data_IF_910991855188
#
_entry.id   IF_910991855188
#
_cell.length_a   1.000
_cell.length_b   1.000
_cell.length_c   1.000
_cell.angle_alpha   90.00
_cell.angle_beta   90.00
_cell.angle_gamma   90.00
#
_symmetry.space_group_name_H-M   'P 1'
#
loop_
_entity.id
_entity.type
_entity.pdbx_description
1 polymer ?
#
# COMPACT_ATOMS: atom_id res chain seq x y z
N UNK A 1 11.87 -3.54 1.05
CA UNK A 1 11.46 -4.31 2.32
C UNK A 1 11.39 -3.35 3.11
N UNK A 2 10.40 -3.67 4.15
CA UNK A 2 9.78 -2.61 5.19
C UNK A 2 10.58 -3.58 6.55
N UNK A 3 10.99 -2.60 6.82
CA UNK A 3 11.83 -2.76 8.25
C UNK A 3 11.27 -2.10 9.83
N UNK A 4 11.40 -2.49 10.83
CA UNK A 4 10.86 -2.34 11.82
C UNK A 4 12.25 -2.36 13.42
N UNK A 5 12.20 -1.55 13.31
CA UNK A 5 13.22 -2.12 14.84
C UNK A 5 12.36 -2.34 15.90
N UNK A 6 13.86 -2.41 17.37
CA UNK A 6 13.30 -2.83 18.07
C UNK A 6 12.05 -1.77 19.16
N UNK A 7 12.46 -0.53 18.70
CA UNK A 7 12.21 0.70 19.14
C UNK A 7 10.80 1.04 18.77
N UNK A 8 10.09 0.47 17.71
CA UNK A 8 9.57 0.60 16.81
C UNK A 8 9.13 1.86 15.63
N UNK A 9 11.04 1.88 15.05
CA UNK A 9 10.91 3.06 14.09
C UNK A 9 10.80 2.05 12.99
N UNK A 10 9.96 2.87 11.54
CA UNK A 10 9.85 2.18 10.56
C UNK A 10 10.99 3.08 9.75
N UNK A 11 11.26 1.53 8.77
CA UNK A 11 12.06 2.45 7.82
C UNK A 11 12.38 1.49 6.22
N UNK A 12 12.37 2.00 5.34
CA UNK A 12 12.04 1.27 3.63
C UNK A 12 12.75 2.02 2.75
N UNK A 13 13.51 1.66 1.70
CA UNK A 13 14.20 2.34 0.41
C UNK A 13 13.57 1.34 -0.32
N UNK A 14 12.99 2.06 -1.79
CA UNK A 14 12.73 1.16 -2.87
C UNK A 14 12.81 1.98 -4.30
N UNK A 15 12.87 1.46 -5.26
CA UNK A 15 12.92 2.13 -6.58
C UNK A 15 10.68 1.41 -7.22
N UNK A 16 10.08 2.51 -7.71
CA UNK A 16 9.43 2.54 -8.62
C UNK A 16 9.80 1.65 -9.97
N UNK A 17 9.15 0.93 -10.22
CA UNK A 17 9.55 0.09 -11.58
C UNK A 17 9.23 0.82 -13.10
N UNK A 18 10.29 1.31 -13.96
CA UNK A 18 10.09 2.01 -15.03
C UNK A 18 8.14 1.94 -15.84
N UNK A 19 8.11 0.94 -15.79
CA UNK A 19 6.51 0.97 -15.90
C UNK A 19 5.67 1.28 -15.35
N UNK A 20 5.77 1.77 -13.76
CA UNK A 20 4.94 2.45 -13.13
C UNK A 20 5.54 3.84 -13.28
N UNK A 21 6.40 4.10 -13.45
CA UNK A 21 6.97 5.08 -13.09
C UNK A 21 6.73 6.57 -14.37
N UNK A 22 6.70 5.31 -15.79
CA UNK A 22 6.32 6.34 -17.11
C UNK A 22 4.59 6.71 -17.08
N UNK A 23 4.35 7.79 -18.10
CA UNK A 23 2.56 8.25 -18.26
C UNK A 23 2.04 7.12 -18.39
N UNK A 24 1.88 5.80 -17.74
CA UNK A 24 0.54 5.18 -17.54
C UNK A 24 -0.78 5.71 -17.46
N UNK A 25 -1.52 5.35 -18.74
CA UNK A 25 -3.05 5.97 -18.38
C UNK A 25 -3.78 5.10 -16.68
N UNK A 26 -4.84 5.86 -16.21
CA UNK A 26 -5.41 5.35 -15.33
C UNK A 26 -6.02 3.95 -15.20
N UNK A 27 -6.59 3.86 -16.96
CA UNK A 27 -6.71 2.66 -16.83
C UNK A 27 -5.93 1.72 -16.82
N UNK A 28 -4.78 1.42 -17.64
CA UNK A 28 -4.03 0.63 -17.33
C UNK A 28 -3.02 0.56 -15.95
N UNK A 29 -3.26 1.24 -15.19
CA UNK A 29 -2.87 1.39 -13.60
C UNK A 29 -4.16 1.00 -12.97
N UNK A 30 -4.92 1.16 -13.13
CA UNK A 30 -6.51 0.33 -12.68
C UNK A 30 -6.54 -0.92 -13.18
N UNK A 31 -6.40 -1.34 -14.09
CA UNK A 31 -6.38 -2.81 -14.63
C UNK A 31 -4.99 -3.59 -13.95
N UNK A 32 -3.47 -3.16 -13.70
CA UNK A 32 -2.93 -3.40 -13.17
C UNK A 32 -3.23 -3.53 -11.46
N UNK A 33 -3.44 -2.72 -10.65
CA UNK A 33 -4.01 -2.45 -9.09
C UNK A 33 -5.56 -4.10 -9.51
N UNK A 34 -6.19 -3.80 -9.87
CA UNK A 34 -7.31 -4.94 -10.04
C UNK A 34 -6.44 -6.48 -10.17
N UNK A 35 -5.82 -6.26 -11.45
CA UNK A 35 -5.28 -7.99 -11.52
C UNK A 35 -4.55 -8.29 -10.62
N UNK A 36 -3.78 -7.59 -9.59
CA UNK A 36 -3.05 -8.10 -8.69
C UNK A 36 -3.90 -8.02 -7.04
N UNK A 37 -4.92 -7.56 -7.06
CA UNK A 37 -6.58 -7.92 -6.05
C UNK A 37 -6.92 -9.34 -6.42
N UNK A 38 -7.14 -9.43 -7.31
CA UNK A 38 -7.31 -11.07 -7.76
C UNK A 38 -6.51 -12.03 -7.62
N UNK A 39 -5.37 -11.58 -7.93
CA UNK A 39 -3.85 -12.60 -7.94
C UNK A 39 -3.83 -12.72 -6.66
N UNK A 40 -4.06 -11.81 -5.45
CA UNK A 40 -3.86 -12.14 -4.27
C UNK A 40 -5.21 -12.57 -3.41
N UNK A 41 -6.09 -12.17 -3.91
CA UNK A 41 -7.38 -13.04 -3.95
C UNK A 41 -6.90 -14.56 -3.69
N UNK A 42 -6.69 -15.11 -5.34
CA UNK A 42 -6.69 -16.32 -5.54
C UNK A 42 -5.38 -17.22 -4.96
N UNK A 43 -4.33 -16.19 -4.54
CA UNK A 43 -3.46 -17.11 -4.34
C UNK A 43 -3.55 -17.33 -2.72
N UNK A 44 -4.09 -16.38 -1.88
CA UNK A 44 -5.13 -16.57 -0.34
C UNK A 44 -6.09 -18.17 -0.82
N UNK A 45 -7.04 -17.94 -1.46
CA UNK A 45 -8.14 -19.25 -1.31
C UNK A 45 -6.90 -20.18 -1.82
N UNK A 46 -5.82 -20.56 -2.75
CA UNK A 46 -5.09 -21.63 -3.15
C UNK A 46 -4.50 -22.24 -1.60
N UNK A 47 -4.21 -21.12 -1.36
CA UNK A 47 -3.52 -21.50 0.74
C UNK A 47 -4.47 -22.31 1.15
N UNK A 48 -4.11 -23.98 1.58
CA UNK A 48 -5.00 -25.01 1.56
C UNK A 48 -5.57 -24.44 3.35
N UNK A 49 -7.03 -24.07 3.78
CA UNK A 49 -7.66 -24.40 5.02
C UNK A 49 -7.32 -22.74 5.77
N UNK A 50 -7.37 -21.82 4.97
CA UNK A 50 -7.47 -20.60 5.52
C UNK A 50 -6.14 -20.04 6.37
N UNK A 51 -6.08 -18.83 7.43
CA UNK A 51 -5.06 -17.87 8.10
C UNK A 51 -4.03 -19.12 8.73
N UNK A 52 -4.47 -19.88 9.25
CA UNK A 52 -3.47 -21.17 9.75
C UNK A 52 -2.44 -22.07 9.12
N UNK A 53 -2.62 -21.61 7.67
CA UNK A 53 -1.14 -22.24 6.46
C UNK A 53 -0.35 -21.80 6.01
N UNK A 54 -0.96 -19.86 5.56
CA UNK A 54 0.07 -19.44 4.73
C UNK A 54 1.74 -19.58 4.99
N UNK A 55 2.36 -20.61 4.46
CA UNK A 55 3.75 -21.35 4.53
C UNK A 55 4.63 -20.49 3.90
N UNK A 56 6.01 -20.34 4.15
CA UNK A 56 7.32 -20.09 3.29
C UNK A 56 6.80 -19.46 1.78
N UNK A 57 6.81 -20.26 1.27
CA UNK A 57 6.74 -19.70 -0.74
C UNK A 57 4.99 -19.01 -0.94
N UNK A 58 4.12 -19.32 -0.05
CA UNK A 58 2.83 -18.75 -0.18
C UNK A 58 2.55 -17.54 0.20
N UNK A 59 2.98 -17.50 1.90
CA UNK A 59 3.59 -16.08 2.14
C UNK A 59 4.45 -14.96 1.30
N UNK A 60 5.49 -15.79 0.78
CA UNK A 60 5.78 -14.70 -0.19
C UNK A 60 5.57 -14.08 -1.23
N UNK A 61 4.65 -15.23 -1.83
CA UNK A 61 3.94 -14.55 -3.02
C UNK A 61 3.15 -13.37 -2.48
N UNK A 62 2.07 -13.61 -1.28
CA UNK A 62 1.38 -12.88 -0.61
C UNK A 62 2.15 -11.31 -1.03
N UNK A 63 3.10 -11.27 -0.33
CA UNK A 63 4.55 -10.39 -0.03
C UNK A 63 4.66 -9.57 -0.99
N UNK A 64 4.97 -9.92 -2.31
CA UNK A 64 5.19 -9.77 -3.14
C UNK A 64 3.82 -8.80 -4.23
N UNK A 65 3.03 -9.24 -4.25
CA UNK A 65 2.01 -8.86 -4.64
C UNK A 65 1.59 -7.62 -3.92
N UNK A 66 1.41 -7.92 -2.61
CA UNK A 66 0.99 -6.68 -1.97
C UNK A 66 1.96 -5.71 -2.13
N UNK A 67 3.57 -5.77 -2.31
CA UNK A 67 4.53 -5.00 -2.41
C UNK A 67 4.18 -4.08 -3.60
N UNK A 68 3.90 -4.75 -4.78
CA UNK A 68 3.65 -4.33 -6.40
C UNK A 68 1.94 -3.53 -6.27
N UNK A 69 0.72 -3.73 -5.50
CA UNK A 69 0.08 -2.89 -5.16
C UNK A 69 0.61 -1.99 -4.41
N UNK A 70 1.10 -2.10 -3.54
CA UNK A 70 2.39 -0.57 -2.74
C UNK A 70 2.74 0.42 -3.76
N UNK A 71 3.08 -0.07 -4.51
CA UNK A 71 4.37 0.50 -5.49
C UNK A 71 3.30 1.19 -6.58
N UNK A 72 2.14 0.68 -6.86
CA UNK A 72 1.02 1.10 -8.05
C UNK A 72 0.37 2.32 -7.37
N UNK A 73 -0.03 1.91 -6.01
CA UNK A 73 -0.52 3.33 -4.84
C UNK A 73 -0.09 4.20 -4.82
N UNK A 74 1.46 3.99 -4.99
CA UNK A 74 2.53 4.76 -4.87
C UNK A 74 2.66 5.98 -5.51
N UNK A 75 2.90 5.37 -6.66
CA UNK A 75 3.29 5.79 -7.78
C UNK A 75 2.18 6.37 -8.48
N UNK A 76 0.72 6.34 -8.09
CA UNK A 76 -0.70 7.21 -8.30
C UNK A 76 -0.55 8.11 -7.21
N UNK A 77 0.01 8.30 -6.19
CA UNK A 77 -0.06 9.03 -5.34
C UNK A 77 0.84 10.31 -5.78
N UNK A 78 2.35 9.56 -6.37
CA UNK A 78 3.32 10.91 -6.48
C UNK A 78 2.84 11.72 -8.02
N UNK A 79 2.27 10.80 -8.69
CA UNK A 79 1.77 11.77 -10.01
C UNK A 79 1.11 12.60 -9.52
N UNK A 80 -0.11 12.78 -8.40
CA UNK A 80 -1.18 13.63 -8.05
C UNK A 80 -0.15 14.67 -7.16
N UNK A 81 0.81 14.29 -6.90
CA UNK A 81 1.58 15.40 -5.96
C UNK A 81 1.64 16.78 -6.94
N UNK A 82 1.33 17.98 -5.94
CA UNK A 82 1.93 19.01 -6.72
C UNK A 82 3.94 18.90 -7.18
N UNK A 83 4.08 19.33 -9.04
CA UNK A 83 5.44 19.67 -9.23
C UNK A 83 6.16 19.71 -7.76
N UNK A 84 6.00 19.90 -6.96
CA UNK A 84 7.17 21.14 -6.06
C UNK A 84 7.14 20.06 -4.63
N UNK A 85 6.20 18.74 -4.68
CA UNK A 85 6.39 17.88 -3.22
C UNK A 85 7.05 16.54 -3.33
N UNK A 86 8.51 16.63 -3.29
CA UNK A 86 9.22 15.71 -3.11
C UNK A 86 9.06 14.65 -1.69
N UNK A 87 8.09 15.02 -0.74
CA UNK A 87 7.63 14.27 0.48
C UNK A 87 6.23 14.41 1.23
N UNK A 88 5.99 13.52 1.73
CA UNK A 88 4.99 13.43 2.20
C UNK A 88 4.88 13.24 3.65
N UNK A 89 3.89 12.94 4.81
CA UNK A 89 4.46 12.59 5.30
C UNK A 89 2.41 11.62 5.69
N UNK A 90 2.04 10.22 6.02
CA UNK A 90 1.35 9.35 6.77
C UNK A 90 0.71 9.45 7.88
N UNK A 91 -0.27 10.66 8.41
CA UNK A 91 -0.26 10.51 9.99
C UNK A 91 -1.75 9.29 10.24
N UNK A 92 -1.36 8.22 10.89
CA UNK A 92 -2.89 7.87 11.34
C UNK A 92 -2.97 8.13 12.88
N UNK A 93 -4.38 8.16 13.36
CA UNK A 93 -4.47 8.58 14.89
C UNK A 93 -4.35 7.39 15.66
N UNK A 94 -3.57 7.39 16.69
CA UNK A 94 -3.08 6.01 17.49
C UNK A 94 -2.33 4.73 16.46
N UNK A 95 -1.97 5.03 15.18
CA UNK A 95 -1.27 3.71 14.63
C UNK A 95 0.48 4.26 14.43
N UNK A 96 0.57 5.63 14.29
CA UNK A 96 1.77 5.93 14.48
C UNK A 96 1.55 6.69 12.51
N UNK A 97 3.06 7.13 12.24
CA UNK A 97 3.55 8.68 10.87
C UNK A 97 4.22 7.56 10.07
N UNK A 98 4.00 7.87 9.00
CA UNK A 98 5.35 7.50 8.09
C UNK A 98 5.31 8.64 7.26
N UNK A 99 6.85 9.58 6.66
CA UNK A 99 7.48 9.77 5.88
C UNK A 99 8.17 9.60 4.83
N UNK A 100 7.38 9.61 3.94
CA UNK A 100 8.20 9.33 2.82
C UNK A 100 8.83 10.66 1.84
N UNK A 101 9.91 10.46 1.47
CA UNK A 101 10.93 11.55 0.73
C UNK A 101 11.46 10.75 -0.65
N UNK A 102 11.39 11.63 -1.91
CA UNK A 102 11.84 10.96 -2.78
C UNK A 102 12.96 11.89 -3.69
N UNK A 103 13.94 11.36 -3.64
CA UNK A 103 15.23 11.67 -4.43
C UNK A 103 15.17 12.11 -5.59
N UNK A 104 14.26 11.46 -6.74
CA UNK A 104 13.65 11.32 -8.10
C UNK A 104 12.04 11.10 -8.15
N UNK A 105 11.27 10.75 -9.25
CA UNK A 105 10.55 10.16 -9.42
C UNK A 105 10.19 8.74 -8.92
N UNK A 106 11.43 7.90 -9.04
CA UNK A 106 11.22 6.54 -9.47
C UNK A 106 11.76 6.45 -7.82
N UNK A 107 12.67 6.53 -7.66
CA UNK A 107 13.21 6.44 -5.61
C UNK A 107 12.90 7.16 -4.79
N UNK A 108 12.72 6.22 -3.64
CA UNK A 108 11.64 6.57 -2.36
C UNK A 108 12.51 6.13 -1.59
N UNK A 109 12.72 6.59 0.07
CA UNK A 109 13.06 6.73 1.51
C UNK A 109 11.19 6.57 2.14
N UNK A 110 11.52 5.99 2.86
CA UNK A 110 10.52 5.55 3.91
C UNK A 110 11.05 5.85 5.97
N UNK A 111 10.74 6.95 6.40
CA UNK A 111 11.01 6.54 7.63
C UNK A 111 9.74 7.18 8.33
N UNK A 112 9.45 6.37 9.73
CA UNK A 112 8.10 6.42 10.67
C UNK A 112 8.35 5.69 12.09
N UNK A 113 7.26 6.04 12.73
CA UNK A 113 7.13 5.42 13.77
C UNK A 113 5.73 4.97 13.95
N UNK A 114 5.60 3.58 15.31
CA UNK A 114 4.45 3.31 15.63
C UNK A 114 4.77 3.59 16.98
N UNK A 115 3.39 3.96 17.75
CA UNK A 115 3.63 4.06 18.86
C UNK A 115 3.28 2.73 19.56
N UNK A 116 4.11 3.07 21.00
CA UNK A 116 4.68 2.24 21.90
C UNK A 116 3.41 0.77 22.13
N UNK A 117 2.48 1.50 22.01
CA UNK A 117 1.32 0.12 22.69
C UNK A 117 0.69 -0.31 20.91
N UNK A 118 1.06 0.17 20.19
CA UNK A 118 0.68 -0.03 19.33
C UNK A 118 0.89 -2.64 19.13
N UNK A 119 -0.18 -2.79 19.07
CA UNK A 119 0.10 -4.16 18.82
C UNK A 119 -1.06 -4.46 17.77
N UNK A 120 -0.49 -5.06 16.53
CA UNK A 120 -1.08 -5.61 15.49
C UNK A 120 -1.73 -7.11 15.99
N UNK A 121 -3.18 -6.36 15.75
CA UNK A 121 -3.90 -7.25 16.13
C UNK A 121 -3.81 -8.38 15.39
N UNK A 122 -3.89 -10.03 15.96
CA UNK A 122 -4.19 -11.11 15.34
C UNK A 122 -5.39 -10.89 15.05
N UNK A 123 -5.63 -10.77 13.38
CA UNK A 123 -7.37 -10.79 12.64
C UNK A 123 -6.68 -11.42 11.41
N UNK A 124 -7.64 -12.42 10.85
CA UNK A 124 -7.58 -12.97 9.62
C UNK A 124 -7.26 -11.98 8.38
N UNK A 125 -5.98 -12.69 7.96
CA UNK A 125 -5.72 -12.09 6.55
C UNK A 125 -6.98 -11.85 5.71
N UNK A 126 -7.84 -12.95 5.94
CA UNK A 126 -9.32 -12.61 4.89
C UNK A 126 -10.02 -11.08 5.32
N UNK A 127 -9.90 -11.17 6.65
CA UNK A 127 -10.51 -9.69 7.40
C UNK A 127 -9.65 -8.70 6.06
N UNK A 128 -8.35 -8.41 6.12
CA UNK A 128 -7.67 -7.14 6.21
C UNK A 128 -7.85 -7.52 4.63
N UNK A 129 -8.19 -8.09 3.73
CA UNK A 129 -8.39 -8.18 2.49
C UNK A 129 -9.87 -7.78 2.24
N UNK A 130 -10.56 -8.59 2.54
CA UNK A 130 -11.94 -8.23 2.21
C UNK A 130 -12.53 -7.11 3.17
N UNK A 131 -12.45 -6.65 4.20
CA UNK A 131 -13.03 -5.74 4.98
C UNK A 131 -12.30 -4.39 5.11
N UNK A 132 -10.82 -3.91 4.59
CA UNK A 132 -9.90 -3.20 4.16
C UNK A 132 -9.69 -2.77 3.27
N UNK A 133 -9.05 -3.53 2.19
CA UNK A 133 -8.04 -3.41 1.48
C UNK A 133 -9.16 -3.58 0.17
N UNK A 134 -9.99 -4.04 -0.11
CA UNK A 134 -10.82 -4.36 -1.42
C UNK A 134 -11.83 -3.50 -0.94
N UNK A 135 -12.60 -2.73 -0.03
CA UNK A 135 -13.66 -1.35 -0.13
C UNK A 135 -12.33 -0.33 -0.64
N UNK A 136 -10.88 -0.09 0.19
CA UNK A 136 -10.37 1.24 -0.12
C UNK A 136 -10.12 0.95 -1.61
N UNK A 137 -9.92 -0.04 -2.10
CA UNK A 137 -9.42 0.42 -3.58
C UNK A 137 -10.46 0.42 -4.53
N UNK A 138 -11.99 0.04 -3.89
CA UNK A 138 -12.91 0.34 -4.95
C UNK A 138 -13.20 1.71 -4.57
N UNK A 139 -13.14 2.41 -3.51
CA UNK A 139 -13.16 3.90 -2.65
C UNK A 139 -12.16 4.89 -3.99
N UNK A 140 -10.71 4.06 -3.52
CA UNK A 140 -9.64 4.83 -4.51
C UNK A 140 -10.16 4.71 -6.26
N UNK A 141 -10.77 3.72 -6.95
CA UNK A 141 -10.69 3.93 -8.35
C UNK A 141 -11.82 4.57 -8.76
N UNK A 142 -13.33 4.54 -7.61
CA UNK A 142 -14.26 5.78 -7.71
C UNK A 142 -14.24 7.13 -7.97
N UNK A 143 -13.25 7.20 -6.49
CA UNK A 143 -13.00 8.76 -6.46
C UNK A 143 -11.32 9.15 -7.27
N UNK A 144 -10.46 8.86 -8.00
CA UNK A 144 -9.70 8.91 -8.94
C UNK A 144 -10.59 8.86 -10.17
N UNK A 145 -11.36 7.48 -10.50
CA UNK A 145 -12.21 7.98 -11.74
C UNK A 145 -12.63 9.11 -12.31
N UNK A 146 -13.59 9.70 -11.19
CA UNK A 146 -14.45 11.22 -10.93
C UNK A 146 -13.56 12.23 -11.65
N UNK A 147 -12.41 12.44 -10.72
CA UNK A 147 -11.37 13.51 -10.89
C UNK A 147 -10.24 13.30 -12.38
N UNK A 148 -11.12 12.67 -12.71
CA UNK A 148 -10.56 12.47 -14.52
C UNK A 148 -11.42 12.55 -15.42
N UNK A 149 -12.55 12.65 -15.32
CA UNK A 149 -14.08 13.21 -16.44
C UNK A 149 -13.87 14.70 -16.70
N UNK A 150 -12.80 15.47 -16.34
CA UNK A 150 -12.69 16.68 -17.09
C UNK A 150 -11.36 16.20 -17.58
N UNK A 151 -10.45 16.03 -17.32
CA UNK A 151 -9.19 15.35 -17.84
C UNK A 151 -8.13 16.21 -16.91
N UNK A 152 -8.53 17.34 -15.93
CA UNK A 152 -7.85 17.92 -14.83
C UNK A 152 -8.23 17.63 -13.48
N UNK A 153 -7.32 17.40 -12.89
CA UNK A 153 -7.40 16.77 -11.17
C UNK A 153 -6.77 18.12 -10.72
N UNK A 154 -8.06 19.00 -9.94
CA UNK A 154 -7.96 19.62 -9.15
C UNK A 154 -7.26 19.58 -7.71
N UNK A 155 -6.88 21.03 -7.13
CA UNK A 155 -6.67 20.43 -5.81
C UNK A 155 -7.37 19.79 -4.55
N UNK A 156 -8.96 20.32 -4.68
CA UNK A 156 -9.67 20.01 -3.59
C UNK A 156 -10.15 18.35 -4.14
N UNK A 157 -10.47 18.09 -5.01
CA UNK A 157 -10.07 16.46 -5.91
C UNK A 157 -8.74 15.16 -5.73
N UNK A 158 -7.52 16.59 -5.45
CA UNK A 158 -6.32 15.68 -4.84
C UNK A 158 -6.15 15.62 -3.71
N UNK A 159 -6.95 16.19 -2.63
CA UNK A 159 -6.94 16.51 -1.84
C UNK A 159 -7.78 14.99 -0.78
N UNK A 160 -9.17 15.14 -2.02
CA UNK A 160 -10.17 13.69 -1.54
C UNK A 160 -9.41 12.34 -2.23
N UNK A 161 -8.41 12.36 -2.79
CA UNK A 161 -7.77 11.04 -3.70
C UNK A 161 -7.06 11.06 -2.37
N UNK A 162 -6.01 11.81 -1.61
CA UNK A 162 -5.64 11.63 -0.93
C UNK A 162 -5.86 10.81 0.36
N UNK A 163 -7.17 11.69 0.98
CA UNK A 163 -7.83 10.81 2.24
C UNK A 163 -8.06 9.24 1.95
N UNK A 164 -7.84 8.43 1.01
CA UNK A 164 -8.04 7.49 0.19
C UNK A 164 -6.77 6.81 0.45
N UNK A 165 -6.05 7.23 -0.78
CA UNK A 165 -4.49 6.70 -0.63
C UNK A 165 -3.49 6.29 0.21
N UNK A 166 -3.97 7.59 1.14
CA UNK A 166 -2.82 7.67 2.44
C UNK A 166 -3.17 6.57 3.57
N UNK A 167 -4.53 6.61 3.90
CA UNK A 167 -4.79 5.09 4.51
C UNK A 167 -4.62 3.44 3.99
N UNK A 168 -4.66 3.67 2.81
CA UNK A 168 -4.47 2.35 2.13
C UNK A 168 -2.69 2.17 2.14
N UNK A 169 -1.89 2.99 1.79
CA UNK A 169 -0.69 3.14 1.71
C UNK A 169 0.08 2.43 3.21
N UNK A 170 -0.47 2.83 4.40
CA UNK A 170 -0.19 3.00 5.71
C UNK A 170 -0.52 1.63 5.72
N UNK A 171 -2.12 0.83 5.45
CA UNK A 171 -2.42 -0.27 6.00
C UNK A 171 -1.65 -1.85 4.97
N UNK A 172 -1.53 -0.73 3.52
CA UNK A 172 -0.53 -2.04 3.14
C UNK A 172 1.06 -2.50 3.88
N UNK A 173 1.71 -1.11 4.14
CA UNK A 173 2.62 -1.33 5.41
C UNK A 173 2.81 -2.28 6.18
N UNK A 174 1.18 -1.95 7.38
CA UNK A 174 1.21 -2.75 8.10
C UNK A 174 1.06 -4.20 7.67
N UNK A 175 0.21 -4.71 6.80
CA UNK A 175 0.06 -5.87 6.55
C UNK A 175 1.66 -7.11 6.18
N UNK A 176 2.27 -6.18 5.61
CA UNK A 176 3.44 -6.66 5.05
C UNK A 176 4.50 -6.79 6.09
N UNK A 177 4.44 -5.66 7.41
CA UNK A 177 4.92 -6.06 8.60
C UNK A 177 4.86 -7.21 9.60
N UNK A 178 3.33 -7.38 9.23
CA UNK A 178 2.62 -8.34 10.10
C UNK A 178 2.89 -9.97 9.43
N UNK A 179 2.55 -9.65 8.22
CA UNK A 179 3.31 -11.31 7.68
C UNK A 179 4.35 -11.41 7.45
N UNK A 180 5.35 -10.58 7.61
CA UNK A 180 6.80 -10.86 7.68
C UNK A 180 7.21 -11.12 9.01
N UNK A 181 6.53 -10.81 9.94
CA UNK A 181 7.31 -10.77 11.41
C UNK A 181 6.24 -11.87 11.92
N UNK A 182 5.13 -11.67 12.20
CA UNK A 182 4.50 -12.59 12.76
C UNK A 182 3.71 -14.03 12.71
N UNK A 183 3.69 -13.98 11.04
CA UNK A 183 3.46 -15.41 10.06
C UNK A 183 4.40 -16.30 10.38
N UNK A 184 5.21 -16.38 10.70
CA UNK A 184 5.91 -17.46 11.12
C UNK A 184 5.62 -18.43 11.99
N UNK A 185 5.60 -19.93 11.44
CA UNK A 185 4.76 -21.19 12.06
C UNK A 185 5.62 -21.12 13.08
N UNK A 186 5.39 -21.68 14.57
CA UNK A 186 5.89 -22.35 15.53
C UNK A 186 5.65 -23.52 15.19
#
# INVERSE_FOLDING_TARGET
>A
MFELDSNLNLSAKGMIPDELAKDISFRDWASIVIQKFIELGTYYEKSIGGDGKIIGGEKKEIIDQLCIIFQSILSLRIRTLSEKEFQFMLTHENRGSVSFNFSSYNFWEMTGTLPMNYKIQPTKFSNWINKKLLPQIKELISVYGKALEDGVITPKERGEIYKVIDPLLFEIIIIVIYLERYLVVK
#
